data_IF_229775058587
#
_entry.id   IF_229775058587
#
_cell.length_a   1.000
_cell.length_b   1.000
_cell.length_c   1.000
_cell.angle_alpha   90.00
_cell.angle_beta   90.00
_cell.angle_gamma   90.00
#
_symmetry.space_group_name_H-M   'P 1'
#
loop_
_entity.id
_entity.type
_entity.pdbx_description
1 polymer ?
#
# COMPACT_ATOMS: atom_id res chain seq x y z
N UNK A 1 19.11 3.59 -1.50
CA UNK A 1 18.87 2.31 -2.12
C UNK A 1 17.64 1.62 -1.61
N UNK A 2 16.77 1.72 -2.27
CA UNK A 2 15.41 1.27 -1.47
C UNK A 2 15.39 -0.08 -0.96
N UNK A 3 14.60 -0.23 -0.51
CA UNK A 3 14.10 -1.94 0.17
C UNK A 3 13.51 -2.54 -0.42
N UNK A 4 13.62 -3.48 -1.42
CA UNK A 4 12.59 -4.27 -2.51
C UNK A 4 12.40 -5.43 -1.87
N UNK A 5 11.50 -6.10 -2.02
CA UNK A 5 10.52 -7.30 -1.97
C UNK A 5 8.88 -7.69 -2.02
N UNK A 6 8.00 -8.39 -2.05
CA UNK A 6 6.90 -8.54 -2.61
C UNK A 6 5.55 -7.16 -1.72
N UNK A 7 4.53 -6.79 -2.68
CA UNK A 7 3.90 -5.50 -1.97
C UNK A 7 3.89 -6.54 -0.17
N UNK A 8 2.92 -7.23 -0.52
CA UNK A 8 2.81 -7.78 1.05
C UNK A 8 3.69 -7.52 2.22
N UNK A 9 4.98 -7.99 2.19
CA UNK A 9 5.60 -8.16 2.50
C UNK A 9 6.00 -6.69 3.19
N UNK A 10 6.10 -5.48 1.91
CA UNK A 10 6.27 -4.19 2.06
C UNK A 10 5.54 -3.73 3.31
N UNK A 11 3.64 -4.25 3.19
CA UNK A 11 2.56 -3.80 3.73
C UNK A 11 2.46 -4.15 5.00
N UNK A 12 3.08 -5.36 5.66
CA UNK A 12 3.08 -6.34 6.39
C UNK A 12 3.99 -5.20 7.53
N UNK A 13 4.60 -4.65 7.18
CA UNK A 13 5.62 -3.96 8.04
C UNK A 13 5.92 -2.11 7.64
N UNK A 14 5.05 -1.93 7.55
CA UNK A 14 4.47 -0.44 7.01
C UNK A 14 5.15 0.46 8.35
N UNK A 15 4.94 -0.14 9.24
CA UNK A 15 5.95 0.56 11.02
C UNK A 15 7.20 0.86 10.77
N UNK A 16 8.08 0.45 9.82
CA UNK A 16 9.82 -0.03 10.04
C UNK A 16 9.79 1.06 9.07
N UNK A 17 9.49 1.38 8.11
CA UNK A 17 9.63 2.52 7.21
C UNK A 17 9.50 4.30 7.44
N UNK A 18 10.11 4.98 7.03
CA UNK A 18 9.89 6.16 7.05
C UNK A 18 8.46 6.83 6.49
N UNK A 19 7.72 7.75 7.19
CA UNK A 19 6.40 8.28 6.87
C UNK A 19 6.57 8.46 5.33
N UNK A 20 7.64 9.35 5.42
CA UNK A 20 7.78 10.25 3.89
C UNK A 20 8.47 9.43 2.93
N UNK A 21 8.25 8.10 3.05
CA UNK A 21 8.89 7.30 1.68
C UNK A 21 7.49 6.75 1.09
N UNK A 22 7.80 6.53 -0.12
CA UNK A 22 6.89 6.37 -1.31
C UNK A 22 7.23 4.29 -1.55
N UNK A 23 6.21 3.62 -1.73
CA UNK A 23 5.50 2.47 -1.97
C UNK A 23 5.88 2.18 -3.53
N UNK A 24 6.68 1.90 -4.53
CA UNK A 24 6.56 1.46 -5.62
C UNK A 24 6.43 0.12 -5.84
N UNK A 25 5.06 -0.14 -7.31
CA UNK A 25 5.10 -1.52 -7.10
C UNK A 25 4.69 -1.66 -8.60
N UNK A 26 5.11 -3.11 -9.29
CA UNK A 26 4.65 -3.62 -10.49
C UNK A 26 2.93 -3.96 -10.82
N UNK A 27 2.80 -3.32 -11.64
CA UNK A 27 1.56 -3.34 -12.42
C UNK A 27 1.27 -5.28 -13.12
N UNK A 28 0.26 -5.55 -12.48
CA UNK A 28 -1.11 -4.99 -11.82
C UNK A 28 -0.65 -5.36 -10.45
N UNK A 29 -1.35 -4.14 -9.96
CA UNK A 29 -0.74 -4.37 -8.25
C UNK A 29 -1.80 -5.15 -7.24
N UNK A 30 -1.12 -6.13 -6.96
CA UNK A 30 -1.86 -7.49 -6.13
C UNK A 30 -0.83 -7.82 -5.15
N UNK A 31 -0.60 -8.76 -3.93
CA UNK A 31 -0.04 -8.84 -2.83
C UNK A 31 1.05 -9.63 -3.25
N UNK A 32 1.43 -10.25 -4.48
CA UNK A 32 2.17 -10.50 -5.43
C UNK A 32 2.53 -9.80 -6.51
N UNK A 33 3.00 -8.54 -6.02
CA UNK A 33 3.27 -7.35 -6.94
C UNK A 33 4.80 -7.23 -6.89
N UNK A 34 6.16 -7.51 -7.48
CA UNK A 34 7.49 -6.40 -7.03
C UNK A 34 7.19 -5.48 -6.71
N UNK A 35 7.64 -4.78 -5.90
CA UNK A 35 7.95 -3.50 -5.03
C UNK A 35 9.22 -3.31 -4.74
N UNK A 36 9.04 -2.13 -4.27
CA UNK A 36 10.41 -1.18 -3.42
C UNK A 36 9.54 -0.25 -2.67
N UNK A 37 10.43 0.11 -1.44
CA UNK A 37 10.45 1.54 -0.94
C UNK A 37 11.89 2.20 -1.00
N UNK A 38 11.27 3.89 -1.81
CA UNK A 38 12.15 4.53 -1.40
C UNK A 38 11.17 5.90 -1.78
N UNK A 39 12.51 7.40 -1.07
CA UNK A 39 12.27 8.43 -1.02
C UNK A 39 11.56 9.15 -2.38
N UNK A 40 10.67 9.54 -1.96
CA UNK A 40 10.02 10.26 -3.40
C UNK A 40 11.13 11.48 -3.66
N UNK A 41 11.08 11.78 -4.72
CA UNK A 41 12.02 12.95 -5.12
C UNK A 41 10.95 14.38 -4.96
N UNK A 42 11.56 15.05 -4.21
CA UNK A 42 10.66 16.64 -4.84
C UNK A 42 10.28 17.02 -5.79
N UNK A 43 10.66 16.52 -7.46
CA UNK A 43 10.13 16.74 -8.47
C UNK A 43 8.78 16.36 -9.19
N UNK A 44 8.35 15.45 -8.38
CA UNK A 44 7.11 14.50 -8.68
C UNK A 44 7.09 12.98 -9.51
N UNK A 45 8.83 12.92 -9.23
CA UNK A 45 8.82 11.64 -10.26
C UNK A 45 9.11 10.71 -9.64
N UNK A 46 8.93 9.22 -10.15
CA UNK A 46 9.65 8.68 -9.56
C UNK A 46 11.33 8.58 -9.84
N UNK A 47 12.11 7.65 -8.84
CA UNK A 47 13.39 7.74 -8.48
C UNK A 47 13.87 6.77 -9.63
N UNK A 48 15.38 7.18 -9.81
CA UNK A 48 15.79 6.00 -11.19
C UNK A 48 15.39 4.73 -10.64
N UNK A 49 15.73 4.55 -9.57
CA UNK A 49 15.66 3.17 -9.37
C UNK A 49 14.31 2.31 -9.69
N UNK A 50 13.69 2.90 -8.94
CA UNK A 50 11.68 2.47 -9.82
C UNK A 50 11.50 2.27 -10.81
N UNK A 51 12.19 3.18 -11.66
CA UNK A 51 12.03 3.63 -13.36
C UNK A 51 12.87 2.28 -13.76
N UNK A 52 14.33 2.18 -13.57
CA UNK A 52 14.98 1.28 -13.90
C UNK A 52 14.21 -0.67 -13.71
N UNK A 53 13.75 -0.40 -12.83
CA UNK A 53 12.92 -1.76 -11.98
C UNK A 53 11.95 -1.93 -12.80
N UNK A 54 10.74 -0.54 -13.30
CA UNK A 54 9.60 -0.95 -14.09
C UNK A 54 8.28 -0.86 -13.30
N UNK A 55 8.61 -0.09 -11.94
CA UNK A 55 7.77 0.16 -11.13
C UNK A 55 7.00 1.71 -11.28
N UNK A 56 5.74 1.37 -10.64
CA UNK A 56 4.73 2.35 -10.72
C UNK A 56 4.84 3.09 -9.31
N UNK A 57 4.20 4.59 -9.61
CA UNK A 57 4.07 4.95 -7.96
C UNK A 57 3.03 4.20 -7.17
N UNK A 58 3.05 4.16 -6.33
CA UNK A 58 1.70 2.99 -5.78
C UNK A 58 1.11 3.93 -4.45
N UNK A 59 1.69 4.15 -3.72
CA UNK A 59 1.23 5.14 -2.10
C UNK A 59 2.64 5.22 -1.37
N UNK A 60 2.39 6.79 -0.51
CA UNK A 60 3.08 6.95 0.15
C UNK A 60 2.73 6.43 1.26
N UNK A 61 3.72 5.82 2.39
CA UNK A 61 4.29 5.56 3.84
C UNK A 61 2.85 5.63 4.65
N UNK A 62 3.14 7.29 4.77
CA UNK A 62 1.85 7.88 5.41
C UNK A 62 0.65 7.48 5.24
N UNK A 63 0.27 7.68 4.01
CA UNK A 63 -1.26 7.70 3.40
C UNK A 63 -1.96 5.91 3.65
N UNK A 64 -0.54 5.14 3.46
CA UNK A 64 -1.02 3.86 3.96
C UNK A 64 -0.91 3.72 5.33
N UNK A 65 -0.63 4.33 6.59
CA UNK A 65 -1.20 4.01 7.89
C UNK A 65 -2.14 4.63 7.96
N UNK A 66 -2.36 5.92 7.57
CA UNK A 66 -3.55 6.61 7.66
C UNK A 66 -4.98 5.69 7.34
N UNK A 67 -5.06 4.87 5.79
CA UNK A 67 -5.85 4.94 5.42
C UNK A 67 -6.24 3.34 6.22
N UNK A 68 -5.01 2.51 6.93
CA UNK A 68 -5.30 1.50 7.77
C UNK A 68 -5.96 1.87 9.12
N UNK A 69 -5.63 2.75 9.70
CA UNK A 69 -6.10 3.23 11.34
C UNK A 69 -7.38 3.85 10.94
N UNK A 70 -7.56 4.34 9.82
CA UNK A 70 -9.09 4.86 9.40
C UNK A 70 -9.93 3.99 9.27
N UNK A 71 -9.52 3.11 8.43
CA UNK A 71 -10.38 1.91 8.29
C UNK A 71 -10.89 0.51 9.59
N UNK A 72 -9.61 0.64 10.26
CA UNK A 72 -9.45 -0.17 11.65
C UNK A 72 -10.58 0.47 12.53
N UNK A 73 -10.69 1.83 12.80
CA UNK A 73 -11.36 2.74 13.51
C UNK A 73 -12.82 2.40 12.74
N UNK A 74 -13.50 2.37 11.82
CA UNK A 74 -14.91 2.30 11.20
C UNK A 74 -15.32 1.22 10.85
N UNK A 75 -14.71 0.15 11.54
CA UNK A 75 -14.98 -0.90 11.80
C UNK A 75 -15.58 -1.74 13.14
N UNK A 76 -16.92 -2.00 13.31
CA UNK A 76 -16.79 -3.01 14.35
C UNK A 76 -16.21 -4.45 15.08
N UNK A 77 -15.68 -4.84 13.83
CA UNK A 77 -14.88 -6.37 14.26
C UNK A 77 -13.84 -6.13 13.25
N UNK A 78 -12.47 -7.04 13.74
CA UNK A 78 -11.40 -6.62 12.93
C UNK A 78 -11.50 -7.05 12.01
N UNK A 79 -10.76 -6.98 10.73
CA UNK A 79 -11.05 -7.89 9.16
C UNK A 79 -10.41 -8.52 9.87
N UNK A 80 -10.62 -10.29 8.57
CA UNK A 80 -10.49 -11.36 9.20
C UNK A 80 -10.37 -11.83 7.71
N UNK A 81 -9.53 -12.42 7.53
CA UNK A 81 -8.96 -13.40 6.13
C UNK A 81 -10.43 -14.46 5.73
N UNK A 82 -11.08 -14.66 6.32
CA UNK A 82 -12.52 -15.30 6.39
C UNK A 82 -13.83 -14.80 6.08
N UNK A 83 -13.72 -13.22 6.18
CA UNK A 83 -14.54 -12.52 6.16
C UNK A 83 -15.02 -11.75 4.47
N UNK A 84 -13.94 -12.42 3.43
CA UNK A 84 -14.56 -11.90 2.20
C UNK A 84 -15.66 -12.90 1.56
N UNK A 85 -16.99 -12.85 1.96
CA UNK A 85 -18.11 -13.09 0.96
C UNK A 85 -19.34 -12.89 2.11
N UNK A 86 -19.51 -12.03 2.25
CA UNK A 86 -20.63 -11.77 3.16
C UNK A 86 -21.42 -11.23 2.05
N UNK A 87 -22.42 -11.29 1.65
CA UNK A 87 -23.29 -11.23 0.49
C UNK A 87 -24.06 -10.30 0.47
N UNK A 88 -23.97 -9.37 1.42
CA UNK A 88 -25.38 -8.57 1.97
C UNK A 88 -25.03 -6.64 2.14
N UNK A 89 -23.68 -6.88 1.19
CA UNK A 89 -23.95 -4.85 1.30
C UNK A 89 -24.76 -4.52 0.20
N UNK A 90 -25.92 -4.50 0.68
CA UNK A 90 -27.23 -3.81 0.04
C UNK A 90 -26.78 -2.34 0.58
N UNK A 91 -26.29 -1.34 -0.19
CA UNK A 91 -26.43 -0.04 -0.45
C UNK A 91 -27.95 0.44 -0.28
N UNK A 92 -28.30 0.82 0.99
CA UNK A 92 -29.57 1.50 1.45
C UNK A 92 -29.63 3.21 0.85
N UNK A 93 -30.05 3.13 -0.46
CA UNK A 93 -30.37 4.43 -0.66
C UNK A 93 -31.64 4.75 -0.12
N UNK A 94 -31.83 5.98 0.80
CA UNK A 94 -33.14 6.75 0.59
C UNK A 94 -32.71 8.42 0.11
#
# INVERSE_FOLDING_TARGET
>A
MGKVGRLIEIVERLSEFDEYDTIYASEPWTEDSDAMVATGLDTGRSPPEAVEAGLEYFLEIHICREVIEGWLASIKEKPSLAGGLSKDYRIRHQ
#
